data_IF_011885600204
#
_entry.id   IF_011885600204
#
_cell.length_a   1.000
_cell.length_b   1.000
_cell.length_c   1.000
_cell.angle_alpha   90.00
_cell.angle_beta   90.00
_cell.angle_gamma   90.00
#
_symmetry.space_group_name_H-M   'P 1'
#
loop_
_entity.id
_entity.type
_entity.pdbx_description
1 polymer ?
#
# COMPACT_ATOMS: atom_id res chain seq x y z
N UNK A 1 -35.76 -17.99 18.76
CA UNK A 1 -34.39 -16.70 18.46
C UNK A 1 -33.51 -17.35 18.24
N UNK A 2 -32.67 -17.50 17.37
CA UNK A 2 -31.08 -17.90 16.91
C UNK A 2 -30.44 -16.73 17.24
N UNK A 3 -29.66 -17.10 18.02
CA UNK A 3 -27.99 -15.62 18.51
C UNK A 3 -27.70 -15.31 17.39
N UNK A 4 -27.61 -13.85 17.44
CA UNK A 4 -27.40 -13.27 15.96
C UNK A 4 -25.90 -13.09 15.71
N UNK A 5 -25.60 -14.17 14.30
CA UNK A 5 -24.30 -14.11 14.16
C UNK A 5 -23.60 -12.86 14.20
N UNK A 6 -23.03 -12.21 14.62
CA UNK A 6 -21.84 -11.20 14.44
C UNK A 6 -21.31 -11.43 12.77
N UNK A 7 -21.34 -10.69 11.86
CA UNK A 7 -21.34 -10.98 10.59
C UNK A 7 -19.38 -10.76 10.44
N UNK A 8 -19.03 -11.68 10.08
CA UNK A 8 -17.81 -12.40 10.05
C UNK A 8 -16.93 -11.32 9.31
N UNK A 9 -16.14 -10.52 10.32
CA UNK A 9 -14.90 -9.43 8.94
C UNK A 9 -13.81 -10.06 8.21
N UNK A 10 -14.41 -11.58 8.08
CA UNK A 10 -13.30 -12.52 7.70
C UNK A 10 -14.21 -13.09 6.52
N UNK A 11 -15.18 -12.73 5.83
CA UNK A 11 -15.87 -13.11 4.55
C UNK A 11 -15.00 -13.79 3.68
N UNK A 12 -14.03 -14.24 3.45
CA UNK A 12 -13.49 -14.75 2.61
C UNK A 12 -12.24 -15.38 3.40
N UNK A 13 -12.46 -15.92 4.32
CA UNK A 13 -11.79 -16.52 5.17
C UNK A 13 -10.10 -16.67 4.78
N UNK A 14 -9.64 -15.19 4.57
CA UNK A 14 -8.15 -14.85 4.21
C UNK A 14 -7.62 -14.96 5.29
N UNK A 15 -6.39 -15.81 5.65
CA UNK A 15 -5.24 -15.10 6.28
C UNK A 15 -4.94 -13.90 7.38
N UNK A 16 -5.14 -12.87 6.30
CA UNK A 16 -4.55 -11.82 6.82
C UNK A 16 -6.23 -11.21 7.91
N UNK A 17 -7.24 -11.92 8.04
CA UNK A 17 -8.29 -11.30 9.23
C UNK A 17 -8.62 -12.83 10.03
N UNK A 18 -7.65 -13.84 9.85
CA UNK A 18 -7.48 -14.86 10.95
C UNK A 18 -7.26 -15.18 11.87
N UNK A 19 -7.29 -15.77 13.24
CA UNK A 19 -6.24 -16.00 14.17
C UNK A 19 -4.86 -16.60 13.85
N UNK A 20 -4.12 -16.07 14.52
CA UNK A 20 -2.40 -16.61 14.20
C UNK A 20 -2.74 -18.06 14.14
N UNK A 21 -3.53 -18.33 15.28
CA UNK A 21 -3.50 -20.33 15.39
C UNK A 21 -3.59 -20.95 14.33
N UNK A 22 -4.29 -20.11 13.18
CA UNK A 22 -5.24 -20.99 12.23
C UNK A 22 -4.56 -20.33 11.12
N UNK A 23 -3.71 -19.38 10.65
CA UNK A 23 -2.45 -19.24 9.81
C UNK A 23 -1.18 -19.28 10.12
N UNK A 24 -0.76 -19.99 10.73
CA UNK A 24 0.87 -19.90 10.72
C UNK A 24 1.90 -19.67 9.48
N UNK A 25 1.21 -19.16 8.79
CA UNK A 25 2.37 -18.83 7.19
C UNK A 25 2.50 -17.33 7.58
N UNK A 26 1.73 -16.62 8.64
CA UNK A 26 2.10 -15.12 9.27
C UNK A 26 2.82 -15.04 10.11
N UNK A 27 3.38 -16.38 10.59
CA UNK A 27 4.58 -16.89 11.95
C UNK A 27 5.65 -17.43 11.33
N UNK A 28 6.01 -17.87 10.23
CA UNK A 28 7.02 -18.78 9.75
C UNK A 28 7.79 -17.71 8.92
N UNK A 29 9.33 -17.61 9.42
CA UNK A 29 11.13 -17.34 8.96
C UNK A 29 10.72 -16.03 8.55
N UNK A 30 9.56 -15.80 7.65
CA UNK A 30 9.84 -13.99 6.60
C UNK A 30 8.23 -13.16 7.81
N UNK A 31 8.67 -12.73 8.41
CA UNK A 31 7.34 -12.13 9.20
C UNK A 31 7.04 -10.87 8.48
N UNK A 32 5.99 -11.31 7.25
CA UNK A 32 4.86 -10.89 6.26
C UNK A 32 3.55 -9.25 7.70
N UNK A 33 3.90 -8.95 6.88
CA UNK A 33 2.49 -7.68 8.01
C UNK A 33 0.97 -8.19 7.21
N UNK A 34 0.70 -9.22 7.95
CA UNK A 34 -0.53 -9.87 7.83
C UNK A 34 -1.58 -9.42 8.59
N UNK A 35 -0.98 -8.69 9.43
CA UNK A 35 -1.95 -7.89 10.85
C UNK A 35 -1.53 -6.30 10.82
N UNK A 36 -2.52 -5.22 11.03
CA UNK A 36 -2.71 -4.18 11.19
C UNK A 36 -2.40 -4.09 12.64
N UNK A 37 -1.07 -3.36 12.25
CA UNK A 37 -0.53 -2.41 13.71
C UNK A 37 0.12 -1.29 13.82
N UNK A 38 -0.43 -0.88 14.85
CA UNK A 38 -0.23 0.96 14.93
C UNK A 38 1.42 1.40 14.68
N UNK A 39 2.22 0.52 15.15
CA UNK A 39 3.23 0.65 14.84
C UNK A 39 4.15 0.91 13.26
N UNK A 40 3.20 -0.04 12.48
CA UNK A 40 3.34 -0.30 10.90
C UNK A 40 2.79 0.85 10.85
N UNK A 41 1.74 1.20 11.15
CA UNK A 41 1.90 2.84 10.41
C UNK A 41 2.05 3.83 10.70
N UNK A 42 2.75 4.33 11.91
CA UNK A 42 3.73 4.80 12.49
C UNK A 42 4.78 5.17 11.93
N UNK A 43 5.53 3.71 11.57
CA UNK A 43 6.89 3.74 10.76
C UNK A 43 6.21 4.25 9.75
N UNK A 44 5.56 4.27 8.72
CA UNK A 44 5.50 4.38 7.59
C UNK A 44 4.87 5.87 7.44
N UNK A 45 4.53 6.34 8.32
CA UNK A 45 4.17 8.11 8.37
C UNK A 45 5.36 8.74 8.67
N UNK A 46 6.34 7.94 9.95
CA UNK A 46 7.49 8.35 10.00
C UNK A 46 8.88 8.50 8.72
N UNK A 47 8.66 7.69 7.95
CA UNK A 47 9.70 7.86 6.95
C UNK A 47 8.96 8.64 5.77
N UNK A 48 7.65 8.77 5.52
CA UNK A 48 7.23 9.30 4.51
C UNK A 48 7.37 11.32 5.01
N UNK A 49 7.37 11.24 6.03
CA UNK A 49 7.15 12.44 6.84
C UNK A 49 8.14 13.70 6.44
N UNK A 50 9.53 13.10 6.35
CA UNK A 50 10.56 14.21 6.32
C UNK A 50 10.05 14.44 4.44
N UNK A 51 10.06 13.64 3.55
CA UNK A 51 10.11 14.37 1.90
C UNK A 51 9.15 15.25 2.36
N UNK A 52 8.04 14.76 3.07
CA UNK A 52 6.54 16.11 3.07
C UNK A 52 6.62 16.52 3.29
N UNK A 53 7.50 17.04 4.72
CA UNK A 53 7.36 18.80 5.26
C UNK A 53 8.33 19.07 4.57
N UNK A 54 9.56 18.81 3.86
CA UNK A 54 10.63 19.63 3.29
C UNK A 54 9.85 20.13 2.00
N UNK A 55 8.95 18.92 0.85
CA UNK A 55 8.18 19.91 0.09
C UNK A 55 7.30 20.67 0.36
N UNK A 56 6.80 20.55 1.78
CA UNK A 56 5.64 21.75 2.30
C UNK A 56 6.78 23.24 2.24
N UNK A 57 7.31 23.13 3.05
CA UNK A 57 8.31 24.03 3.56
C UNK A 57 9.04 24.90 2.15
N UNK A 58 9.60 24.13 1.21
CA UNK A 58 10.13 24.24 -0.26
C UNK A 58 8.81 25.17 -0.98
N UNK A 59 7.65 24.51 -1.25
CA UNK A 59 6.98 25.17 -1.65
C UNK A 59 6.65 26.33 -1.20
N UNK A 60 6.44 26.95 -0.05
CA UNK A 60 5.70 27.65 0.70
C UNK A 60 6.69 28.75 0.74
N UNK A 61 8.14 28.54 1.26
CA UNK A 61 9.29 29.77 1.18
C UNK A 61 9.68 29.99 -0.63
N UNK A 62 9.25 28.93 -1.57
CA UNK A 62 9.10 29.31 -3.14
C UNK A 62 8.31 30.43 -3.83
N UNK A 63 7.41 30.44 -2.80
CA UNK A 63 5.74 31.26 -3.17
C UNK A 63 5.03 30.93 -3.88
N UNK A 64 4.87 29.58 -4.15
CA UNK A 64 4.13 28.70 -4.32
C UNK A 64 2.92 27.69 -3.52
N UNK A 65 2.65 28.41 -2.68
CA UNK A 65 2.09 27.64 -1.41
C UNK A 65 0.48 27.64 -2.10
N UNK A 66 0.18 28.50 -2.62
CA UNK A 66 -1.28 27.93 -3.31
C UNK A 66 -1.89 26.26 -4.35
N UNK A 67 -0.67 26.24 -4.64
CA UNK A 67 -0.17 25.17 -5.62
C UNK A 67 -0.13 23.51 -4.60
N UNK A 68 -0.05 23.80 -3.04
CA UNK A 68 -0.45 23.14 -2.36
C UNK A 68 -1.48 22.33 -2.29
N UNK A 69 -2.87 23.20 -2.32
CA UNK A 69 -4.48 22.90 -2.50
C UNK A 69 -4.08 21.68 -3.58
N UNK A 70 -3.73 22.16 -5.05
CA UNK A 70 -3.69 21.51 -5.96
C UNK A 70 -3.06 19.92 -5.60
N UNK A 71 -1.89 19.66 -5.23
CA UNK A 71 -1.20 18.88 -4.60
C UNK A 71 -1.94 17.63 -3.32
N UNK A 72 -2.69 18.32 -2.46
CA UNK A 72 -3.60 17.60 -1.55
C UNK A 72 -5.03 17.84 -2.08
N UNK A 73 -5.60 18.27 -3.22
CA UNK A 73 -7.00 17.56 -3.91
C UNK A 73 -6.10 16.56 -4.80
N UNK A 74 -5.51 16.49 -5.24
CA UNK A 74 -4.65 15.44 -6.01
C UNK A 74 -4.28 14.19 -5.31
N UNK A 75 -4.04 14.51 -3.75
CA UNK A 75 -3.45 13.11 -3.24
C UNK A 75 -4.83 12.57 -2.53
N UNK A 76 -5.84 13.65 -2.31
CA UNK A 76 -7.47 12.91 -2.06
C UNK A 76 -7.55 11.97 -3.02
N UNK A 77 -7.99 12.64 -4.05
CA UNK A 77 -8.02 11.61 -5.49
C UNK A 77 -7.33 10.52 -5.29
N UNK A 78 -6.19 10.37 -5.40
CA UNK A 78 -4.94 9.65 -5.40
C UNK A 78 -5.42 8.28 -4.56
N UNK A 79 -5.71 8.66 -3.37
CA UNK A 79 -4.99 7.66 -2.11
C UNK A 79 -6.89 7.04 -1.97
N UNK A 80 -7.92 7.80 -2.32
CA UNK A 80 -9.17 7.20 -1.93
C UNK A 80 -10.32 6.98 -2.96
N UNK A 81 -9.61 7.01 -4.12
CA UNK A 81 -10.56 7.01 -5.74
C UNK A 81 -9.33 6.09 -6.76
N UNK A 82 -8.23 6.34 -6.80
CA UNK A 82 -7.55 6.16 -7.99
C UNK A 82 -6.57 5.11 -7.43
N UNK A 83 -6.05 4.63 -6.39
CA UNK A 83 -4.84 3.87 -5.92
C UNK A 83 -5.97 3.15 -5.33
N UNK A 84 -6.96 3.21 -4.54
CA UNK A 84 -8.02 2.25 -4.09
C UNK A 84 -8.32 1.66 -5.29
N UNK A 85 -8.95 1.74 -6.14
CA UNK A 85 -9.46 1.14 -7.13
C UNK A 85 -8.30 0.33 -8.40
N UNK A 86 -6.60 0.54 -8.29
CA UNK A 86 -5.51 -0.10 -8.74
C UNK A 86 -5.17 -0.68 -7.74
N UNK A 87 -5.30 -0.62 -6.52
CA UNK A 87 -3.98 -1.25 -6.17
C UNK A 87 -4.61 -1.46 -4.67
N UNK A 88 -5.36 -0.93 -3.80
CA UNK A 88 -6.05 -1.43 -2.40
C UNK A 88 -6.70 -2.47 -2.34
N UNK A 89 -8.04 -2.28 -3.39
CA UNK A 89 -9.08 -3.64 -3.71
C UNK A 89 -8.13 -4.98 -4.57
N UNK A 90 -6.81 -5.33 -4.48
CA UNK A 90 -6.54 -6.18 -5.14
C UNK A 90 -5.50 -6.74 -3.33
N UNK A 91 -5.70 -6.04 -2.69
CA UNK A 91 -4.68 -6.44 -0.85
C UNK A 91 -5.78 -7.08 -0.42
N UNK A 92 -5.24 -8.53 0.70
CA UNK A 92 -5.62 -9.05 1.16
C UNK A 92 -6.75 -8.49 2.17
N UNK A 93 -5.85 -6.98 2.78
CA UNK A 93 -6.57 -6.11 3.80
C UNK A 93 -7.95 -5.51 3.50
N UNK A 94 -8.02 -5.43 2.02
CA UNK A 94 -9.42 -5.04 1.04
C UNK A 94 -10.62 -5.90 1.69
N UNK A 95 -10.04 -7.59 1.46
CA UNK A 95 -11.10 -8.45 1.63
C UNK A 95 -11.74 -8.75 2.89
N UNK A 96 -11.53 -7.14 4.10
CA UNK A 96 -12.56 -7.16 5.54
C UNK A 96 -13.61 -7.07 5.32
N UNK A 97 -15.04 -7.28 6.05
CA UNK A 97 -16.35 -6.78 6.24
C UNK A 97 -16.17 -5.27 6.79
N UNK A 98 -15.40 -4.62 6.46
CA UNK A 98 -15.29 -3.24 6.78
C UNK A 98 -15.80 -1.86 5.81
N UNK A 99 -16.28 -0.86 6.42
CA UNK A 99 -16.71 0.40 5.27
C UNK A 99 -14.81 0.83 5.32
N UNK A 100 -13.99 0.86 6.02
CA UNK A 100 -13.19 1.87 6.01
C UNK A 100 -11.85 0.70 6.13
N UNK A 101 -10.48 0.90 5.51
CA UNK A 101 -9.69 0.40 5.21
C UNK A 101 -8.85 0.46 6.34
N UNK A 102 -8.36 -0.84 7.28
CA UNK A 102 -7.07 -1.25 8.22
C UNK A 102 -5.95 -1.87 7.35
N UNK A 103 -5.11 -0.81 6.78
CA UNK A 103 -4.14 -1.03 6.35
C UNK A 103 -2.75 -0.54 7.19
N UNK A 104 -1.49 -0.55 6.65
CA UNK A 104 0.10 -0.21 6.82
C UNK A 104 -0.23 0.91 6.44
N UNK A 105 -0.22 1.19 4.88
CA UNK A 105 -0.06 2.31 4.41
C UNK A 105 -1.21 3.28 4.13
N UNK A 106 -2.25 2.90 4.13
CA UNK A 106 -3.65 3.61 3.85
C UNK A 106 -4.70 3.68 4.39
N UNK A 107 -4.46 3.28 5.76
CA UNK A 107 -5.65 3.43 6.85
C UNK A 107 -6.60 4.39 6.72
N UNK A 108 -7.68 4.12 6.68
CA UNK A 108 -8.90 5.26 6.84
C UNK A 108 -9.42 5.63 5.45
N UNK A 109 -8.93 4.60 4.46
CA UNK A 109 -9.85 4.97 3.17
C UNK A 109 -11.11 4.20 2.62
N UNK A 110 -12.31 5.00 2.49
CA UNK A 110 -13.07 4.73 2.33
C UNK A 110 -13.36 3.00 1.56
N UNK A 111 -14.16 2.27 1.74
CA UNK A 111 -13.98 0.83 0.80
C UNK A 111 -15.18 1.33 0.03
N UNK A 112 -15.11 1.82 -1.31
CA UNK A 112 -16.21 2.32 -2.60
C UNK A 112 -16.01 1.16 -3.66
N UNK A 113 -15.08 0.32 -3.65
CA UNK A 113 -14.78 -0.48 -4.80
C UNK A 113 -15.13 -1.44 -4.16
N UNK A 114 -15.20 -2.98 -5.13
CA UNK A 114 -15.06 -4.61 -5.02
C UNK A 114 -13.94 -4.87 -4.34
N UNK A 115 -13.25 -6.24 -3.80
CA UNK A 115 -12.47 -6.92 -3.68
C UNK A 115 -12.39 -7.69 -5.36
N UNK A 116 -10.81 -7.75 -5.33
CA UNK A 116 -10.46 -7.74 -6.19
C UNK A 116 -8.95 -9.30 -6.28
N UNK A 117 -9.48 -10.63 -5.69
CA UNK A 117 -8.14 -11.00 -4.98
C UNK A 117 -7.37 -11.43 -6.29
N UNK A 118 -7.58 -11.53 -7.40
CA UNK A 118 -6.59 -11.30 -8.93
C UNK A 118 -5.06 -10.32 -8.65
N UNK A 119 -4.40 -10.86 -9.09
CA UNK A 119 -3.32 -10.18 -9.43
C UNK A 119 -3.47 -8.65 -10.36
N UNK A 120 -2.85 -7.52 -10.07
CA UNK A 120 -3.02 -6.66 -10.50
C UNK A 120 -2.36 -6.83 -12.15
N UNK A 121 -3.54 -6.48 -13.13
CA UNK A 121 -2.73 -5.89 -14.90
C UNK A 121 -1.38 -5.50 -14.93
N UNK A 122 -1.10 -5.32 -15.45
CA UNK A 122 0.02 -4.73 -16.40
C UNK A 122 -0.10 -2.85 -16.61
N UNK A 123 -1.45 -2.53 -16.92
CA UNK A 123 -2.07 -1.42 -16.44
C UNK A 123 -2.36 -0.76 -15.33
N UNK A 124 -2.68 -1.49 -14.89
CA UNK A 124 -3.31 -1.01 -12.84
C UNK A 124 -1.54 -0.55 -12.29
N UNK A 125 -0.66 -1.65 -13.09
CA UNK A 125 0.79 -1.24 -12.69
C UNK A 125 0.90 -0.39 -12.97
N UNK A 126 1.21 0.10 -14.16
CA UNK A 126 1.75 0.85 -14.83
C UNK A 126 0.98 2.75 -14.26
N UNK A 127 -0.52 2.21 -13.98
CA UNK A 127 -1.08 3.55 -13.18
C UNK A 127 -0.67 3.67 -11.95
N UNK A 128 -0.45 2.89 -11.10
CA UNK A 128 -0.16 2.95 -10.10
C UNK A 128 1.11 3.71 -9.77
N UNK A 129 2.32 3.53 -10.25
CA UNK A 129 3.38 4.12 -10.79
C UNK A 129 3.40 5.31 -11.05
N UNK A 130 2.76 5.64 -12.35
CA UNK A 130 2.31 6.85 -12.98
C UNK A 130 1.86 7.68 -11.58
N UNK A 131 0.68 7.71 -11.20
CA UNK A 131 0.12 8.00 -10.04
C UNK A 131 0.81 8.53 -8.72
N UNK A 132 1.82 7.37 -8.33
CA UNK A 132 2.60 7.93 -7.15
C UNK A 132 3.80 8.49 -7.37
N UNK A 133 3.99 7.97 -9.09
CA UNK A 133 5.41 9.60 -9.20
C UNK A 133 4.65 11.01 -9.58
N UNK A 134 3.91 11.03 -9.85
CA UNK A 134 2.87 12.28 -9.51
C UNK A 134 3.27 12.82 -8.59
N UNK A 135 2.23 12.23 -7.81
CA UNK A 135 2.10 12.62 -6.08
C UNK A 135 3.33 13.14 -5.46
N UNK A 136 4.41 11.70 -5.81
CA UNK A 136 5.58 12.03 -4.67
C UNK A 136 6.85 13.77 -5.89
N UNK A 137 6.82 13.75 -6.88
CA UNK A 137 7.89 14.56 -8.19
C UNK A 137 7.14 15.67 -7.98
N UNK A 138 5.38 16.13 -7.73
CA UNK A 138 4.81 16.91 -7.51
C UNK A 138 5.71 18.16 -7.36
N UNK A 139 6.45 18.46 -6.02
CA UNK A 139 6.48 19.66 -5.20
C UNK A 139 7.98 20.04 -6.14
N UNK A 140 8.74 19.25 -6.71
CA UNK A 140 10.08 19.45 -7.63
C UNK A 140 10.00 20.72 -8.59
N UNK A 141 9.49 20.52 -9.68
CA UNK A 141 9.37 21.84 -10.20
C UNK A 141 9.28 23.38 -9.30
N UNK A 142 8.25 23.47 -8.25
CA UNK A 142 8.19 24.17 -7.61
C UNK A 142 9.38 25.10 -6.81
N UNK A 143 10.21 23.66 -6.27
CA UNK A 143 11.40 24.11 -5.75
C UNK A 143 12.81 24.38 -6.69
N UNK A 144 12.40 23.83 -7.83
CA UNK A 144 13.40 24.83 -8.69
C UNK A 144 13.24 26.04 -9.15
N UNK A 145 12.09 25.88 -9.56
CA UNK A 145 11.61 27.44 -9.41
C UNK A 145 11.46 28.60 -8.92
N UNK A 146 11.39 28.15 -7.51
CA UNK A 146 11.41 29.15 -6.27
C UNK A 146 12.83 29.05 -5.53
N UNK A 147 13.78 29.03 -6.42
CA UNK A 147 15.15 29.10 -6.08
C UNK A 147 15.33 27.95 -4.77
N UNK A 148 14.89 27.07 -4.07
CA UNK A 148 14.96 26.31 -2.84
C UNK A 148 15.81 24.96 -3.01
N UNK A 149 17.30 25.31 -3.97
CA UNK A 149 18.06 24.29 -4.31
C UNK A 149 18.81 24.00 -2.85
N UNK A 150 19.12 23.94 -1.77
CA UNK A 150 18.41 23.36 -0.36
C UNK A 150 17.94 22.55 -0.25
N UNK A 151 16.58 23.09 -0.24
CA UNK A 151 15.51 21.95 0.27
C UNK A 151 15.13 20.95 -1.18
N UNK A 152 15.45 21.65 -2.27
CA UNK A 152 15.16 20.12 -3.67
C UNK A 152 16.39 19.14 -3.13
N UNK A 153 17.63 19.23 -2.75
CA UNK A 153 18.98 18.06 -2.19
C UNK A 153 18.00 17.39 -1.03
N UNK A 154 17.57 18.39 -0.37
CA UNK A 154 16.88 17.81 1.18
C UNK A 154 15.79 16.85 1.03
N UNK A 155 15.39 17.39 -0.29
CA UNK A 155 13.88 16.73 -0.81
C UNK A 155 13.83 15.36 -1.48
N UNK A 156 15.40 15.58 -2.50
CA UNK A 156 15.70 13.99 -3.16
C UNK A 156 16.29 12.86 -2.17
N UNK A 157 17.34 13.49 -1.30
CA UNK A 157 17.59 12.39 -0.07
C UNK A 157 17.16 11.60 0.85
N UNK A 158 15.74 12.73 1.02
CA UNK A 158 14.90 12.55 2.10
C UNK A 158 13.65 11.22 0.98
N UNK A 159 13.26 11.38 -0.21
CA UNK A 159 12.72 10.26 -1.28
C UNK A 159 13.62 9.08 -0.99
N UNK A 160 15.02 9.07 -1.54
CA UNK A 160 15.67 8.29 -1.47
C UNK A 160 15.73 7.03 -0.13
N UNK A 161 15.97 7.85 0.94
CA UNK A 161 15.98 7.18 2.14
C UNK A 161 14.51 6.42 2.69
N UNK A 162 13.46 7.39 1.79
CA UNK A 162 12.13 7.23 1.90
C UNK A 162 11.93 5.49 0.64
N UNK A 163 12.28 5.60 0.42
CA UNK A 163 12.28 4.78 -1.03
C UNK A 163 13.22 3.49 -0.52
N UNK A 164 14.19 3.66 0.08
CA UNK A 164 14.96 2.20 1.10
C UNK A 164 14.06 1.71 1.85
N UNK A 165 13.43 2.46 3.13
CA UNK A 165 12.99 1.85 3.72
C UNK A 165 11.87 1.55 3.56
N UNK A 166 11.26 1.49 2.50
CA UNK A 166 9.77 1.46 2.03
C UNK A 166 10.23 -0.14 1.34
N UNK A 167 11.19 0.10 0.42
CA UNK A 167 11.80 -1.32 -0.12
C UNK A 167 11.96 -2.79 0.80
N UNK A 168 13.10 -1.91 1.56
CA UNK A 168 13.37 -3.11 2.89
C UNK A 168 12.85 -3.52 3.82
N UNK A 169 11.56 -2.63 4.46
CA UNK A 169 10.97 -2.87 6.16
C UNK A 169 9.58 -2.78 5.16
N UNK A 170 8.81 -2.81 4.41
CA UNK A 170 7.67 -2.39 3.99
C UNK A 170 7.18 -3.37 2.62
N UNK A 171 7.83 -3.39 1.60
CA UNK A 171 7.50 -4.09 0.76
C UNK A 171 7.91 -5.35 0.39
N UNK A 172 8.81 -5.75 1.49
CA UNK A 172 9.76 -6.91 1.52
C UNK A 172 9.11 -7.94 2.46
N UNK A 173 7.57 -7.21 3.31
CA UNK A 173 7.19 -7.63 4.18
C UNK A 173 6.04 -7.60 3.84
N UNK A 174 5.17 -7.05 3.01
CA UNK A 174 4.14 -6.29 2.42
C UNK A 174 2.62 -7.73 1.67
N UNK A 175 2.00 -8.18 2.63
CA UNK A 175 0.69 -9.50 1.74
C UNK A 175 0.28 -8.69 0.19
N UNK A 176 0.25 -7.63 -0.33
CA UNK A 176 0.11 -6.74 -1.20
C UNK A 176 1.15 -7.35 -2.90
N UNK A 177 1.04 -8.84 -2.35
CA UNK A 177 2.19 -9.60 -3.27
C UNK A 177 1.96 -8.81 -5.20
N UNK A 178 0.94 -8.81 -5.73
CA UNK A 178 0.67 -8.09 -6.93
C UNK A 178 0.87 -6.74 -7.24
N UNK A 179 1.66 -5.75 -6.22
CA UNK A 179 2.21 -4.71 -6.28
C UNK A 179 3.11 -4.50 -6.57
N UNK A 180 3.56 -3.71 -7.81
CA UNK A 180 5.19 -3.61 -8.62
C UNK A 180 6.22 -2.96 -7.90
N UNK A 181 5.81 -3.28 -6.27
CA UNK A 181 6.90 -2.41 -5.63
C UNK A 181 7.09 -3.64 -4.51
N UNK A 182 5.94 -4.74 -4.56
CA UNK A 182 6.11 -5.99 -3.47
C UNK A 182 7.94 -6.59 -3.80
N UNK A 183 8.42 -7.08 -2.38
CA UNK A 183 9.58 -7.42 -2.58
C UNK A 183 10.01 -9.09 -1.51
N UNK A 184 8.60 -9.57 -2.11
CA UNK A 184 8.29 -11.10 -1.26
C UNK A 184 8.75 -12.11 -2.15
N UNK A 185 9.64 -13.30 -1.61
CA UNK A 185 10.00 -13.96 -2.20
C UNK A 185 8.74 -14.92 -2.72
N UNK A 186 8.72 -15.54 -4.09
CA UNK A 186 7.93 -16.53 -4.69
C UNK A 186 7.82 -17.46 -3.62
N UNK A 187 8.34 -18.22 -2.95
CA UNK A 187 8.61 -18.82 -2.57
C UNK A 187 7.06 -19.19 -1.07
N UNK A 188 7.52 -17.83 -0.43
CA UNK A 188 6.57 -17.19 0.33
C UNK A 188 5.16 -16.71 -0.02
N UNK A 189 5.16 -16.60 -1.12
CA UNK A 189 4.15 -16.39 -1.58
C UNK A 189 2.94 -17.32 -2.04
N UNK A 190 3.53 -18.42 -3.07
CA UNK A 190 3.31 -19.82 -2.77
C UNK A 190 2.35 -19.98 -1.81
N UNK A 191 2.96 -19.94 -0.18
CA UNK A 191 2.66 -20.84 0.97
C UNK A 191 1.83 -20.03 1.33
N UNK A 192 1.72 -18.52 0.98
CA UNK A 192 0.61 -17.56 1.46
C UNK A 192 -0.82 -17.97 0.49
N UNK A 193 -0.49 -18.15 -0.75
CA UNK A 193 -1.47 -18.23 -1.69
C UNK A 193 -2.08 -20.43 -0.94
N UNK A 194 -1.17 -20.89 -0.97
CA UNK A 194 -1.87 -21.85 -0.95
C UNK A 194 -2.51 -22.21 0.24
N UNK A 195 -2.78 -21.59 1.28
CA UNK A 195 -3.27 -21.38 2.90
C UNK A 195 -4.91 -20.47 2.38
N UNK A 196 -4.76 -19.34 1.15
CA UNK A 196 -5.63 -18.33 0.96
C UNK A 196 -6.48 -19.29 -0.46
N UNK A 197 -7.25 -20.07 -0.15
CA UNK A 197 -7.90 -20.49 -1.72
C UNK A 197 -8.51 -19.71 -2.45
N UNK A 198 -9.05 -18.68 -2.27
CA UNK A 198 -9.85 -17.79 -3.26
C UNK A 198 -9.28 -16.84 -3.93
N UNK A 199 -7.95 -16.82 -3.54
CA UNK A 199 -6.76 -15.74 -3.98
C UNK A 199 -6.21 -16.61 -4.57
N UNK A 200 -5.62 -17.79 -4.25
CA UNK A 200 -4.64 -18.59 -5.03
C UNK A 200 -5.79 -19.65 -6.01
N UNK A 201 -6.79 -19.67 -6.54
CA UNK A 201 -7.77 -19.48 -7.91
C UNK A 201 -7.90 -18.36 -8.72
N UNK A 202 -7.78 -17.38 -7.85
CA UNK A 202 -7.90 -16.13 -8.78
C UNK A 202 -6.62 -15.83 -9.58
N UNK A 203 -5.39 -16.30 -8.96
CA UNK A 203 -4.22 -15.69 -9.73
C UNK A 203 -4.16 -17.33 -10.50
N UNK A 204 -4.19 -18.11 -10.14
CA UNK A 204 -4.25 -19.40 -10.92
C UNK A 204 -4.86 -19.09 -12.67
N UNK A 205 -5.97 -18.72 -12.24
CA UNK A 205 -7.29 -18.05 -13.26
C UNK A 205 -6.56 -17.24 -14.14
N UNK A 206 -5.23 -16.45 -13.82
CA UNK A 206 -4.58 -15.29 -14.23
C UNK A 206 -2.91 -16.04 -14.87
N UNK A 207 -3.32 -17.18 -14.60
CA UNK A 207 -1.91 -18.22 -15.29
C UNK A 207 -0.59 -17.91 -14.53
N UNK A 208 -0.79 -17.60 -13.04
CA UNK A 208 0.32 -18.21 -11.75
C UNK A 208 0.21 -19.47 -11.77
N UNK A 209 1.45 -19.92 -11.44
CA UNK A 209 1.54 -21.20 -11.38
C UNK A 209 2.49 -21.40 -9.99
N UNK A 210 1.88 -22.46 -8.90
CA UNK A 210 2.75 -22.67 -7.70
C UNK A 210 3.95 -23.45 -7.76
N UNK A 211 4.81 -23.38 -7.02
CA UNK A 211 6.28 -24.13 -7.23
C UNK A 211 5.72 -25.55 -6.41
N UNK A 212 6.10 -26.44 -7.04
CA UNK A 212 5.67 -28.19 -6.19
C UNK A 212 6.96 -27.80 -5.14
N UNK A 213 6.42 -27.92 -3.80
CA UNK A 213 7.24 -28.37 -2.64
C UNK A 213 8.26 -29.18 -2.38
#
# INVERSE_FOLDING_TARGET
MSPGKTPSKNPFQICTWQNMTECGVCSIETNLNCRFDWGDLAYFAAIFSPPAITAVIGMLLGGFGWYLLGWAGYAIFFFFVWEARILCCHCPFWAEESRVLHCLANYGVIKIWRYHPEPMSRSEQAQFLIGAGILVLYPLPFLILGEQYLLTVILLVGLISFWFSLKKHVCSHCVNFSCPLNGVPKSIVDVYLQRNPMMRLAWEARGYRLDPR
#
